data_IF_055463635314
#
_entry.id   IF_055463635314
#
_cell.length_a   1.000
_cell.length_b   1.000
_cell.length_c   1.000
_cell.angle_alpha   90.00
_cell.angle_beta   90.00
_cell.angle_gamma   90.00
#
_symmetry.space_group_name_H-M   'P 1'
#
loop_
_entity.id
_entity.type
_entity.pdbx_description
1 polymer ?
#
# COMPACT_ATOMS: atom_id res chain seq x y z
N UNK A 1 1.32 -16.73 -4.11
CA UNK A 1 0.96 -15.79 -2.85
C UNK A 1 -0.39 -15.28 -2.31
N UNK A 2 -0.85 -14.23 -2.79
CA UNK A 2 -2.62 -14.37 -2.20
C UNK A 2 -3.60 -15.34 -2.16
N UNK A 3 -3.78 -16.09 -2.90
CA UNK A 3 -4.26 -17.35 -2.83
C UNK A 3 -3.54 -18.56 -2.18
N UNK A 4 -2.56 -18.19 -1.98
CA UNK A 4 -1.44 -19.51 -1.03
C UNK A 4 -1.99 -18.80 0.78
N UNK A 5 -1.61 -17.84 0.73
CA UNK A 5 -2.33 -17.06 1.84
C UNK A 5 -4.09 -17.35 2.74
N UNK A 6 -4.53 -17.57 1.35
CA UNK A 6 -6.17 -17.98 1.94
C UNK A 6 -6.25 -19.53 2.00
N UNK A 7 -5.59 -20.09 1.03
CA UNK A 7 -5.27 -21.51 1.60
C UNK A 7 -5.06 -22.23 2.37
N UNK A 8 -4.30 -21.01 3.18
CA UNK A 8 -3.69 -21.77 4.58
C UNK A 8 -4.68 -20.96 5.85
N UNK A 9 -6.18 -20.60 5.15
CA UNK A 9 -7.46 -20.35 6.13
C UNK A 9 -6.71 -18.41 6.55
N UNK A 10 -6.09 -17.84 6.25
CA UNK A 10 -5.66 -16.59 6.80
C UNK A 10 -6.36 -15.48 6.60
N UNK A 11 -7.05 -15.70 5.50
CA UNK A 11 -8.42 -14.84 5.10
C UNK A 11 -9.13 -15.46 3.54
N UNK A 12 -9.50 -14.24 2.91
CA UNK A 12 -9.94 -14.59 1.84
C UNK A 12 -9.11 -14.33 0.32
N UNK A 13 -9.18 -14.99 -0.62
CA UNK A 13 -9.05 -14.79 -1.89
C UNK A 13 -9.78 -13.97 -2.95
N UNK A 14 -9.90 -12.84 -3.50
CA UNK A 14 -10.90 -12.10 -4.11
C UNK A 14 -9.86 -12.01 -5.63
N UNK A 15 -10.33 -12.36 -6.82
CA UNK A 15 -9.77 -12.33 -8.04
C UNK A 15 -9.65 -10.70 -8.27
N UNK A 16 -10.94 -9.79 -7.78
CA UNK A 16 -10.94 -8.26 -7.94
C UNK A 16 -11.37 -7.93 -6.93
N UNK A 17 -10.49 -6.75 -5.99
CA UNK A 17 -11.01 -5.96 -5.14
C UNK A 17 -11.99 -4.96 -5.33
N UNK A 18 -13.19 -4.73 -4.82
CA UNK A 18 -14.25 -3.18 -5.64
C UNK A 18 -13.81 -2.37 -4.84
N UNK A 19 -13.04 -2.33 -3.49
CA UNK A 19 -12.70 -1.51 -2.44
C UNK A 19 -11.24 -1.79 -2.11
N UNK A 20 -10.23 -1.42 -1.54
CA UNK A 20 -9.50 -1.36 -1.28
C UNK A 20 -9.54 -1.33 -0.24
N UNK A 21 -8.98 -2.03 0.83
CA UNK A 21 -8.17 -1.48 2.42
C UNK A 21 -7.24 -2.27 2.84
N UNK A 22 -7.12 -1.03 4.04
CA UNK A 22 -5.92 -1.25 4.60
C UNK A 22 -5.30 -2.96 5.07
N UNK A 23 -4.27 -3.40 4.90
CA UNK A 23 -3.70 -5.22 4.68
C UNK A 23 -4.28 -5.38 3.66
N UNK A 24 -4.75 -5.09 2.98
CA UNK A 24 -4.88 -6.02 1.09
C UNK A 24 -3.71 -5.87 0.93
N UNK A 25 -3.32 -7.04 0.09
CA UNK A 25 -2.18 -7.89 -0.13
C UNK A 25 -2.51 -7.95 -1.34
N UNK A 26 -2.22 -7.35 -2.46
CA UNK A 26 -2.36 -7.25 -4.02
C UNK A 26 -1.34 -7.96 -4.69
N UNK A 27 -1.50 -8.99 -5.71
CA UNK A 27 -1.00 -9.65 -6.43
C UNK A 27 -0.99 -9.39 -7.77
N UNK A 28 0.10 -9.10 -8.87
CA UNK A 28 0.28 -8.45 -10.21
C UNK A 28 1.18 -9.37 -10.96
N UNK A 29 1.79 -9.71 -11.72
CA UNK A 29 2.34 -10.07 -12.53
C UNK A 29 3.68 -9.93 -12.26
N UNK A 30 4.37 -11.11 -11.22
CA UNK A 30 5.77 -10.89 -10.28
C UNK A 30 5.84 -9.85 -9.56
N UNK A 31 4.74 -9.40 -9.02
CA UNK A 31 4.98 -8.13 -8.13
C UNK A 31 4.05 -8.18 -7.22
N UNK A 32 4.00 -7.73 -6.36
CA UNK A 32 2.90 -7.73 -4.98
C UNK A 32 2.99 -6.26 -4.04
N UNK A 33 2.13 -6.04 -3.67
CA UNK A 33 2.10 -4.22 -2.79
C UNK A 33 0.98 -4.78 -1.66
N UNK A 34 1.18 -3.63 -0.66
CA UNK A 34 0.43 -4.20 0.80
C UNK A 34 -0.24 -2.40 0.35
N UNK A 35 -1.77 -2.54 0.74
CA UNK A 35 -2.29 -1.70 0.63
C UNK A 35 -2.48 -0.62 2.45
N UNK A 36 -2.09 0.41 2.17
CA UNK A 36 -1.86 1.00 3.80
C UNK A 36 -3.18 1.50 3.82
N UNK A 37 -4.42 1.97 2.87
CA UNK A 37 -5.20 2.72 2.76
C UNK A 37 -5.76 3.79 1.72
N UNK A 38 -6.88 3.95 1.85
CA UNK A 38 -7.29 5.32 0.95
C UNK A 38 -7.36 6.32 1.40
N UNK A 39 -6.84 7.41 0.63
CA UNK A 39 -7.40 9.09 1.24
C UNK A 39 -8.77 9.50 0.57
N UNK A 40 -8.96 10.80 1.24
CA UNK A 40 -10.42 11.45 0.72
C UNK A 40 -10.73 11.83 -0.98
N UNK A 41 -9.56 11.90 -1.72
CA UNK A 41 -9.74 12.00 -3.13
C UNK A 41 -9.92 10.61 -3.55
N UNK A 42 -9.58 9.54 -3.60
CA UNK A 42 -9.66 8.26 -3.46
C UNK A 42 -8.56 7.53 -4.59
N UNK A 43 -7.43 8.51 -3.99
CA UNK A 43 -5.92 8.33 -4.34
C UNK A 43 -5.26 6.99 -3.40
N UNK A 44 -4.80 5.82 -3.39
CA UNK A 44 -4.63 5.11 -2.66
C UNK A 44 -3.58 4.90 -2.12
N UNK A 45 -2.64 5.05 -0.98
CA UNK A 45 -1.16 4.90 -0.32
C UNK A 45 -0.94 3.36 -0.23
N UNK A 46 0.21 2.69 -1.22
CA UNK A 46 0.59 1.70 -0.88
C UNK A 46 2.31 1.86 -0.54
N UNK A 47 2.58 0.46 0.55
CA UNK A 47 3.76 -0.30 0.54
C UNK A 47 4.43 -1.04 -0.07
N UNK A 48 5.08 -1.28 -0.93
CA UNK A 48 6.19 -2.73 -1.66
C UNK A 48 7.74 -1.99 -1.53
N UNK A 49 8.14 -3.09 -2.24
CA UNK A 49 9.73 -2.97 -2.61
C UNK A 49 9.83 -2.13 -3.91
N UNK A 50 10.30 -0.72 -4.64
CA UNK A 50 10.33 -0.01 -5.38
C UNK A 50 11.61 0.08 -6.03
N UNK A 51 12.02 -0.45 -7.09
CA UNK A 51 13.01 0.37 -7.76
C UNK A 51 12.52 1.46 -8.52
N UNK A 52 13.90 2.46 -7.14
CA UNK A 52 13.58 3.71 -7.56
C UNK A 52 14.96 4.86 -8.05
N UNK A 53 14.56 5.58 -8.74
CA UNK A 53 15.66 6.46 -9.22
C UNK A 53 16.51 6.96 -7.97
N UNK A 54 17.70 7.24 -7.92
CA UNK A 54 18.20 7.57 -6.41
C UNK A 54 18.95 9.44 -6.83
N UNK A 55 18.27 9.90 -6.20
CA UNK A 55 18.30 11.53 -6.16
C UNK A 55 20.30 11.84 -6.10
N UNK A 56 21.01 10.63 -5.56
CA UNK A 56 22.01 11.35 -5.42
C UNK A 56 23.13 10.18 -5.92
N UNK A 57 23.04 9.67 -7.03
CA UNK A 57 23.37 9.12 -7.77
C UNK A 57 24.02 7.69 -7.30
N UNK A 58 23.09 7.05 -6.23
CA UNK A 58 24.00 5.60 -5.61
C UNK A 58 22.29 4.85 -5.52
N UNK A 59 22.17 3.41 -6.92
CA UNK A 59 21.27 3.57 -7.26
C UNK A 59 20.98 2.32 -6.06
N UNK A 60 20.04 1.52 -6.07
CA UNK A 60 19.47 0.58 -5.20
C UNK A 60 17.75 0.48 -5.30
N UNK A 61 17.10 -0.12 -3.79
CA UNK A 61 15.71 -0.21 -3.45
C UNK A 61 15.48 -0.47 -2.30
N UNK A 62 14.34 -0.55 -2.25
CA UNK A 62 13.79 -0.87 -0.64
C UNK A 62 12.58 -1.36 -0.41
N UNK A 63 11.89 -1.44 0.77
CA UNK A 63 10.52 -0.89 0.92
C UNK A 63 10.39 0.27 1.49
N UNK A 64 8.95 1.21 0.53
CA UNK A 64 9.10 2.65 0.16
C UNK A 64 7.62 2.89 -0.03
N UNK A 65 7.05 3.89 0.68
CA UNK A 65 5.67 4.19 0.75
C UNK A 65 5.42 4.61 -0.77
N UNK A 66 4.25 4.80 -1.62
CA UNK A 66 4.36 5.37 -2.99
C UNK A 66 2.85 4.95 -3.13
N UNK A 67 2.08 6.17 -3.88
CA UNK A 67 0.63 6.57 -4.52
C UNK A 67 0.42 5.84 -5.93
N UNK A 68 -0.73 5.53 -5.74
CA UNK A 68 -1.87 5.20 -6.75
C UNK A 68 -3.17 6.19 -6.94
N UNK A 69 -3.37 6.62 -8.05
CA UNK A 69 -4.58 7.70 -8.10
C UNK A 69 -5.03 7.32 -9.30
N UNK A 70 -6.72 6.78 -9.05
CA UNK A 70 -7.51 6.36 -10.43
C UNK A 70 -7.43 7.31 -11.30
N UNK A 71 -7.40 8.58 -11.04
CA UNK A 71 -7.85 9.81 -11.90
C UNK A 71 -6.13 10.24 -12.83
N UNK A 72 -5.26 9.49 -12.44
CA UNK A 72 -3.63 10.02 -13.00
C UNK A 72 -3.43 11.62 -12.45
N UNK A 73 -4.09 11.59 -11.22
CA UNK A 73 -4.09 13.40 -11.11
C UNK A 73 -2.27 13.55 -10.95
N UNK A 74 -2.13 14.57 -10.83
CA UNK A 74 -0.29 14.88 -10.42
C UNK A 74 -0.75 15.44 -8.61
N UNK A 75 -0.17 15.04 -8.09
CA UNK A 75 0.14 15.68 -6.84
C UNK A 75 -0.80 14.73 -5.77
N UNK A 76 -1.98 13.40 -5.92
CA UNK A 76 -2.63 13.07 -5.40
C UNK A 76 -2.65 13.18 -3.63
N UNK A 77 -3.60 13.08 -3.01
CA UNK A 77 -3.27 13.03 -1.92
C UNK A 77 -2.29 12.21 -1.28
N UNK A 78 -2.56 10.92 -1.60
CA UNK A 78 -1.58 9.96 -1.18
C UNK A 78 -0.03 10.12 -1.72
N UNK A 79 0.04 10.54 -2.65
CA UNK A 79 1.45 11.07 -2.70
C UNK A 79 2.46 11.94 -1.45
N UNK A 80 1.51 12.78 -1.88
CA UNK A 80 1.47 14.03 -0.78
C UNK A 80 1.60 13.29 0.80
N UNK A 81 0.83 12.57 1.17
CA UNK A 81 1.22 11.90 2.47
C UNK A 81 1.99 11.19 2.32
N UNK A 82 2.63 10.49 1.71
CA UNK A 82 3.80 9.52 1.25
C UNK A 82 5.63 10.45 1.19
N UNK A 83 5.27 11.43 1.06
CA UNK A 83 6.43 12.14 1.15
C UNK A 83 6.31 12.69 2.22
N UNK A 84 5.22 13.43 2.76
CA UNK A 84 5.49 14.01 4.16
C UNK A 84 5.81 13.01 5.22
N UNK A 85 5.59 11.93 5.16
CA UNK A 85 5.90 11.03 6.50
C UNK A 85 7.20 10.04 6.06
N UNK A 86 7.52 9.98 4.73
CA UNK A 86 8.80 9.90 4.52
C UNK A 86 10.19 10.38 4.92
N UNK A 87 9.62 11.93 4.33
CA UNK A 87 10.84 12.94 4.87
C UNK A 87 11.03 13.17 6.17
N UNK A 88 10.01 12.88 6.83
CA UNK A 88 9.81 13.08 8.40
C UNK A 88 10.45 11.75 9.07
N UNK A 89 10.29 10.53 8.94
CA UNK A 89 10.52 9.48 9.51
C UNK A 89 11.49 9.11 9.25
N UNK A 90 11.84 8.91 7.54
CA UNK A 90 13.18 8.35 7.10
C UNK A 90 14.09 9.49 7.03
N UNK A 91 14.10 10.65 6.99
CA UNK A 91 14.99 11.58 6.11
C UNK A 91 16.42 11.11 5.03
N UNK A 92 17.32 10.31 5.45
CA UNK A 92 17.84 9.75 5.14
C UNK A 92 17.51 8.73 3.98
N UNK A 93 17.00 8.27 3.69
CA UNK A 93 15.91 7.42 3.10
C UNK A 93 15.25 8.39 1.67
N UNK A 94 14.63 9.61 2.11
CA UNK A 94 13.39 10.23 1.38
C UNK A 94 14.83 11.34 0.48
N UNK A 95 15.81 11.37 0.82
CA UNK A 95 17.13 12.44 0.73
C UNK A 95 17.92 11.29 -1.03
N UNK A 96 17.31 9.97 -0.50
CA UNK A 96 18.18 9.16 -1.78
C UNK A 96 17.12 8.92 -2.53
N UNK A 97 16.09 8.74 -2.46
CA UNK A 97 14.80 8.19 -2.82
C UNK A 97 12.93 9.22 -2.57
N UNK A 98 12.66 9.25 -3.85
CA UNK A 98 11.49 10.13 -3.35
C UNK A 98 10.45 8.69 -3.64
N UNK A 99 9.47 8.97 -2.71
CA UNK A 99 7.99 8.72 -3.02
C UNK A 99 7.79 8.84 -4.08
N UNK A 100 7.10 7.74 -5.24
CA UNK A 100 6.30 7.89 -6.69
C UNK A 100 5.11 7.30 -6.56
N UNK A 101 4.50 8.19 -7.65
CA UNK A 101 3.22 7.54 -8.21
C UNK A 101 3.30 6.86 -9.21
N UNK A 102 2.71 5.16 -9.16
CA UNK A 102 2.76 4.72 -9.94
C UNK A 102 1.48 3.53 -10.45
N UNK A 103 1.51 3.53 -12.06
CA UNK A 103 0.52 3.22 -13.11
C UNK A 103 -0.67 3.21 -12.86
N UNK A 104 -1.91 3.35 -12.39
CA UNK A 104 -2.72 2.81 -11.89
C UNK A 104 -3.38 1.42 -12.15
N UNK A 105 -3.92 1.59 -13.52
CA UNK A 105 -4.54 0.42 -14.75
C UNK A 105 -3.63 -0.96 -14.22
N UNK A 106 -1.83 -0.56 -13.85
CA UNK A 106 -0.74 -1.44 -13.66
C UNK A 106 -0.97 -1.89 -12.63
N UNK A 107 -1.05 -1.86 -11.49
CA UNK A 107 -0.71 -2.01 -10.57
C UNK A 107 -2.44 -2.41 -9.39
N UNK A 108 -3.37 -2.46 -10.30
CA UNK A 108 -5.06 -2.39 -10.08
C UNK A 108 -5.43 -3.86 -11.56
N UNK A 109 -4.34 -3.82 -12.09
CA UNK A 109 -4.68 -5.25 -12.63
C UNK A 109 -4.98 -6.56 -12.05
N UNK A 110 -4.73 -6.63 -10.52
CA UNK A 110 -4.75 -7.91 -9.51
C UNK A 110 -5.07 -9.39 -10.64
N UNK A 111 -4.02 -9.54 -11.61
CA UNK A 111 -3.82 -10.51 -12.23
C UNK A 111 -3.24 -11.85 -11.06
N UNK A 112 -2.94 -11.82 -10.20
CA UNK A 112 -2.38 -12.54 -9.17
C UNK A 112 -3.52 -12.55 -7.27
N UNK A 113 -4.65 -11.25 -8.14
CA UNK A 113 -5.87 -11.85 -6.79
C UNK A 113 -4.97 -10.88 -5.75
N UNK A 114 -6.22 -10.30 -5.34
CA UNK A 114 -6.11 -10.06 -3.90
C UNK A 114 -6.54 -10.26 -2.40
N UNK A 115 -5.69 -10.53 -1.51
CA UNK A 115 -5.53 -11.32 -0.42
C UNK A 115 -6.13 -10.41 0.83
N UNK A 116 -7.41 -10.79 1.36
CA UNK A 116 -7.75 -9.71 2.57
C UNK A 116 -8.02 -10.93 3.54
N UNK A 117 -7.22 -10.33 4.59
CA UNK A 117 -6.93 -11.19 6.25
C UNK A 117 -8.86 -11.30 6.73
N UNK A 118 -9.01 -12.10 7.39
CA UNK A 118 -10.48 -12.20 8.08
C UNK A 118 -10.85 -11.47 9.13
N UNK A 119 -12.05 -10.75 8.68
CA UNK A 119 -12.30 -9.57 9.07
C UNK A 119 -13.47 -9.99 10.39
N UNK A 120 -13.79 -10.70 10.61
CA UNK A 120 -15.07 -11.06 11.11
C UNK A 120 -14.47 -11.89 12.50
N UNK A 121 -12.84 -11.98 12.42
CA UNK A 121 -12.46 -12.53 13.58
C UNK A 121 -11.97 -14.15 13.84
N UNK A 122 -12.27 -15.10 12.45
CA UNK A 122 -12.64 -16.22 12.43
C UNK A 122 -11.19 -16.91 12.00
N UNK A 123 -10.87 -16.22 11.50
CA UNK A 123 -9.30 -16.40 10.86
C UNK A 123 -8.07 -16.48 11.69
N UNK A 124 -6.85 -17.24 11.71
CA UNK A 124 -5.54 -16.68 12.07
C UNK A 124 -4.78 -15.79 11.80
N UNK A 125 -5.12 -14.57 10.91
CA UNK A 125 -4.97 -13.39 11.03
C UNK A 125 -6.34 -12.71 11.23
N UNK A 126 -6.15 -11.62 11.91
CA UNK A 126 -7.79 -11.34 12.35
C UNK A 126 -7.62 -9.39 12.43
N UNK A 127 -8.32 -8.72 12.42
CA UNK A 127 -8.47 -7.23 12.62
C UNK A 127 -8.91 -6.63 13.99
N UNK A 128 -8.13 -6.73 14.86
CA UNK A 128 -9.15 -6.42 16.34
C UNK A 128 -8.68 -5.00 16.59
N UNK A 129 -8.61 -4.35 16.21
CA UNK A 129 -8.03 -2.92 15.83
C UNK A 129 -8.78 -2.21 15.21
N UNK A 130 -9.55 -2.71 14.16
CA UNK A 130 -10.18 -2.03 13.29
C UNK A 130 -9.40 -1.78 12.00
N UNK A 131 -8.20 -2.05 11.88
CA UNK A 131 -7.47 -1.31 10.80
C UNK A 131 -8.46 -1.36 9.49
N UNK A 132 -9.14 -1.80 9.02
CA UNK A 132 -9.31 -2.26 7.86
C UNK A 132 -10.61 -1.41 7.25
N UNK A 133 -11.16 -0.24 8.20
CA UNK A 133 -11.93 0.64 8.05
C UNK A 133 -11.56 1.99 8.01
N UNK A 134 -10.16 1.93 8.48
CA UNK A 134 -9.40 3.33 8.34
C UNK A 134 -8.97 3.80 7.17
N UNK A 135 -8.89 5.28 6.85
CA UNK A 135 -8.17 5.59 6.32
C UNK A 135 -7.10 5.71 6.03
N UNK A 136 -5.71 5.99 4.70
CA UNK A 136 -4.31 6.14 4.82
C UNK A 136 -3.76 6.98 5.93
N UNK A 137 -4.11 8.08 6.25
CA UNK A 137 -3.89 9.03 7.42
C UNK A 137 -3.88 8.99 8.68
N UNK A 138 -5.24 7.93 8.82
CA UNK A 138 -5.61 7.53 10.45
C UNK A 138 -4.58 5.70 10.45
N UNK A 139 -4.39 5.00 9.62
CA UNK A 139 -3.23 3.91 9.78
C UNK A 139 -1.45 4.78 9.74
N UNK A 140 -1.31 5.45 8.98
CA UNK A 140 -0.15 6.03 9.63
C UNK A 140 -0.03 6.70 10.97
N UNK A 141 -1.35 7.44 11.24
CA UNK A 141 -1.23 7.89 12.71
C UNK A 141 -1.04 6.84 13.95
N UNK A 142 -1.72 5.71 13.11
CA UNK A 142 -1.94 4.42 14.33
C UNK A 142 -0.46 3.67 14.33
N UNK A 143 0.25 3.71 13.23
CA UNK A 143 1.54 3.10 13.20
C UNK A 143 2.87 3.90 13.58
N UNK A 144 2.45 4.86 13.37
CA UNK A 144 3.78 6.78 13.92
C UNK A 144 3.52 7.13 14.49
N UNK A 145 2.26 7.47 15.09
CA UNK A 145 1.96 8.93 15.52
C UNK A 145 1.77 9.84 15.09
N UNK A 146 1.58 10.02 13.84
CA UNK A 146 1.57 10.61 13.03
C UNK A 146 1.06 10.64 11.32
N UNK A 147 0.31 12.00 10.76
CA UNK A 147 0.20 11.96 8.97
C UNK A 147 1.02 13.34 8.85
#
# INVERSE_FOLDING_TARGET
>A
MARDFACRGWGLWMEKADDLRPGDVCSIAGHVWLCMGTCGDGSILLAHSTPSESRVGCPGGGVQLSALSPSDADGCAALTLAESVTKRLCPAWYRRYAPVQKPYAAYTDFSGGVFRWALDGSGVLSDPDGCAVLSAEEILKLLFGCA
#
